data_IF_845633567691
#
_entry.id   IF_845633567691
#
_cell.length_a   1.000
_cell.length_b   1.000
_cell.length_c   1.000
_cell.angle_alpha   90.00
_cell.angle_beta   90.00
_cell.angle_gamma   90.00
#
_symmetry.space_group_name_H-M   'P 1'
#
loop_
_entity.id
_entity.type
_entity.pdbx_description
1 polymer ?
#
# COMPACT_ATOMS: atom_id res chain seq x y z
N UNK A 1 49.62 -5.00 44.84
CA UNK A 1 48.21 -5.24 45.86
C UNK A 1 47.77 -4.39 46.44
N UNK A 2 48.38 -3.77 47.30
CA UNK A 2 47.38 -2.27 48.43
C UNK A 2 46.49 -1.62 47.57
N UNK A 3 47.44 -1.05 46.09
CA UNK A 3 46.93 -0.12 45.50
C UNK A 3 45.34 -0.20 44.75
N UNK A 4 45.79 -1.65 44.57
CA UNK A 4 44.23 -2.16 43.70
C UNK A 4 43.23 -2.47 44.29
N UNK A 5 43.38 -2.75 45.87
CA UNK A 5 42.83 -3.08 47.34
C UNK A 5 42.27 -1.57 47.00
N UNK A 6 42.62 -0.78 47.34
CA UNK A 6 42.39 0.77 47.95
C UNK A 6 41.22 1.38 46.82
N UNK A 7 41.81 1.09 45.14
CA UNK A 7 41.12 1.71 43.96
C UNK A 7 39.57 0.52 43.74
N UNK A 8 39.75 -0.59 44.59
CA UNK A 8 38.19 -1.24 44.37
C UNK A 8 37.50 -0.80 45.87
N UNK A 9 38.03 -0.50 46.83
CA UNK A 9 36.99 0.16 47.74
C UNK A 9 36.60 1.69 47.23
N UNK A 10 37.01 2.70 46.92
CA UNK A 10 36.69 3.88 46.41
C UNK A 10 35.68 3.58 45.05
N UNK A 11 36.14 2.95 44.04
CA UNK A 11 34.94 2.68 43.50
C UNK A 11 33.41 1.77 44.09
N UNK A 12 33.69 0.80 44.79
CA UNK A 12 32.59 0.28 45.55
C UNK A 12 31.66 1.67 46.29
N UNK A 13 32.63 2.47 46.55
CA UNK A 13 31.73 3.56 47.81
C UNK A 13 31.38 4.26 46.94
N UNK A 14 31.82 4.69 46.10
CA UNK A 14 31.37 5.69 44.83
C UNK A 14 30.13 5.03 43.96
N UNK A 15 30.03 3.80 44.04
CA UNK A 15 28.44 3.22 43.50
C UNK A 15 27.75 2.98 43.97
N UNK A 16 27.71 2.36 45.56
CA UNK A 16 26.36 2.48 46.55
C UNK A 16 26.24 4.15 46.52
N UNK A 17 26.88 4.84 46.60
CA UNK A 17 26.46 6.31 46.53
C UNK A 17 25.96 7.08 45.11
N UNK A 18 25.91 6.82 44.18
CA UNK A 18 25.12 7.19 42.92
C UNK A 18 24.08 5.65 42.98
N UNK A 19 23.90 4.41 43.21
CA UNK A 19 22.77 4.30 43.63
C UNK A 19 22.14 4.45 44.39
N UNK A 20 22.22 5.11 45.52
CA UNK A 20 21.17 6.20 46.36
C UNK A 20 20.99 7.26 46.20
N UNK A 21 21.61 7.90 45.04
CA UNK A 21 21.17 9.34 44.71
C UNK A 21 20.27 8.92 43.70
N UNK A 22 20.79 7.59 42.64
CA UNK A 22 19.55 7.35 41.94
C UNK A 22 18.27 6.62 42.87
N UNK A 23 18.32 6.21 43.78
CA UNK A 23 16.93 5.92 44.01
C UNK A 23 16.09 7.21 45.21
N UNK A 24 16.85 8.43 45.75
CA UNK A 24 16.30 9.70 45.92
C UNK A 24 15.89 10.13 44.71
N UNK A 25 16.21 10.37 43.96
CA UNK A 25 15.78 10.92 42.61
C UNK A 25 14.40 10.21 42.25
N UNK A 26 14.64 9.20 42.22
CA UNK A 26 13.30 8.15 41.81
C UNK A 26 12.15 8.49 42.89
N UNK A 27 12.23 8.32 44.34
CA UNK A 27 11.54 8.53 44.90
C UNK A 27 11.05 10.43 45.14
N UNK A 28 12.05 11.21 45.11
CA UNK A 28 11.58 12.63 44.69
C UNK A 28 10.75 12.55 43.80
N UNK A 29 10.73 12.47 42.49
CA UNK A 29 10.19 12.19 41.48
C UNK A 29 8.66 11.89 41.36
N UNK A 30 8.51 10.61 42.22
CA UNK A 30 7.20 9.98 42.40
C UNK A 30 6.59 10.95 43.36
N UNK A 31 7.33 11.54 44.53
CA UNK A 31 6.28 12.52 45.10
C UNK A 31 5.67 13.69 44.48
N UNK A 32 7.21 14.17 43.62
CA UNK A 32 6.23 15.41 43.26
C UNK A 32 5.04 15.16 41.81
N UNK A 33 5.35 13.73 41.26
CA UNK A 33 4.27 13.57 40.42
C UNK A 33 2.90 13.33 41.22
N UNK A 34 2.83 13.21 42.69
CA UNK A 34 1.78 12.34 43.24
C UNK A 34 0.86 13.91 43.80
N UNK A 35 2.38 15.04 44.01
CA UNK A 35 1.95 16.03 44.95
C UNK A 35 1.50 16.79 43.12
N UNK A 36 1.23 16.69 42.02
CA UNK A 36 0.91 17.42 40.50
C UNK A 36 1.67 18.05 40.25
N UNK A 37 3.00 18.06 40.96
CA UNK A 37 4.38 18.79 40.10
C UNK A 37 4.88 18.50 39.15
N UNK A 38 3.76 18.40 37.70
CA UNK A 38 4.16 18.05 36.77
C UNK A 38 5.81 18.06 36.21
N UNK A 39 5.83 19.62 35.96
CA UNK A 39 7.29 20.40 35.74
C UNK A 39 8.41 19.81 36.52
N UNK A 40 8.41 19.97 37.71
CA UNK A 40 9.48 19.04 38.79
C UNK A 40 9.62 18.08 38.75
N UNK A 41 8.82 16.95 38.36
CA UNK A 41 8.84 15.57 38.39
C UNK A 41 9.32 14.95 37.03
N UNK A 42 8.98 15.85 36.21
CA UNK A 42 9.54 15.35 34.67
C UNK A 42 11.04 15.97 34.73
N UNK A 43 11.46 16.95 35.12
CA UNK A 43 12.87 17.46 35.56
C UNK A 43 13.84 16.15 36.34
N UNK A 44 12.81 15.12 36.99
CA UNK A 44 13.58 14.68 37.94
C UNK A 44 13.81 13.06 37.81
N UNK A 45 12.51 12.91 36.76
CA UNK A 45 12.52 11.74 35.88
C UNK A 45 13.53 11.64 34.88
N UNK A 46 13.68 12.64 34.00
CA UNK A 46 14.95 13.18 33.29
C UNK A 46 16.42 12.26 33.54
N UNK A 47 16.40 13.50 34.55
CA UNK A 47 17.80 12.72 35.36
C UNK A 47 17.81 11.93 35.87
N UNK A 48 16.58 10.83 36.42
CA UNK A 48 17.03 9.68 36.71
C UNK A 48 17.38 8.50 35.58
N UNK A 49 16.29 8.87 34.93
CA UNK A 49 16.71 7.95 33.20
C UNK A 49 18.01 8.28 32.46
N UNK A 50 18.61 9.05 33.05
CA UNK A 50 20.09 9.41 32.52
C UNK A 50 21.28 8.66 33.34
N UNK A 51 20.63 8.85 34.24
CA UNK A 51 21.80 8.30 35.46
C UNK A 51 22.17 6.60 35.30
N UNK A 52 23.13 6.26 34.63
CA UNK A 52 23.47 4.69 34.48
C UNK A 52 23.60 3.52 35.97
N UNK A 53 22.77 4.23 36.97
CA UNK A 53 22.55 3.37 37.98
C UNK A 53 20.91 2.80 38.65
N UNK A 54 20.07 3.96 37.69
CA UNK A 54 18.73 3.31 37.07
C UNK A 54 17.97 1.89 36.74
N UNK A 55 17.84 1.56 38.36
CA UNK A 55 16.91 -0.07 38.19
C UNK A 55 15.84 0.10 37.21
N UNK A 56 15.17 1.17 37.27
CA UNK A 56 13.57 1.18 37.00
C UNK A 56 13.61 2.52 35.68
N UNK A 57 14.82 2.21 35.07
CA UNK A 57 14.57 3.46 33.90
C UNK A 57 13.79 3.20 32.74
N UNK A 58 12.92 1.92 32.64
CA UNK A 58 11.83 1.69 31.25
C UNK A 58 10.53 2.43 31.83
N UNK A 59 10.39 2.36 33.57
CA UNK A 59 9.02 2.97 34.23
C UNK A 59 9.49 4.27 34.22
N UNK A 60 10.94 4.75 34.62
CA UNK A 60 10.80 6.68 34.27
C UNK A 60 10.64 6.69 32.20
N UNK A 61 10.74 6.48 32.00
CA UNK A 61 10.30 6.42 30.23
C UNK A 61 9.38 6.44 30.23
N UNK A 62 8.69 5.07 30.44
CA UNK A 62 6.80 5.31 30.14
C UNK A 62 6.36 6.32 30.87
N UNK A 63 6.27 6.92 32.08
CA UNK A 63 5.98 7.58 33.16
C UNK A 63 6.59 9.15 32.30
N UNK A 64 7.60 9.42 31.43
CA UNK A 64 7.92 10.80 30.81
C UNK A 64 6.58 10.96 29.21
N UNK A 65 6.55 9.88 28.92
CA UNK A 65 5.86 9.40 28.12
C UNK A 65 4.31 9.84 28.13
N UNK A 66 3.97 9.34 29.57
CA UNK A 66 2.56 9.62 29.78
C UNK A 66 2.07 11.26 30.30
N UNK A 67 3.40 11.98 31.11
CA UNK A 67 3.13 13.08 30.98
C UNK A 67 3.78 14.12 29.66
N UNK A 68 3.77 13.62 28.67
CA UNK A 68 3.90 13.71 27.54
C UNK A 68 2.69 14.06 27.17
N UNK A 69 2.12 12.80 26.89
CA UNK A 69 0.64 12.73 26.44
C UNK A 69 -0.14 13.55 27.44
N UNK A 70 -0.47 13.96 28.56
CA UNK A 70 -0.92 14.81 29.11
C UNK A 70 -0.59 16.13 29.30
N UNK A 71 -0.03 16.69 29.05
CA UNK A 71 0.71 18.25 28.67
C UNK A 71 0.59 18.49 27.86
N UNK A 72 0.77 17.86 26.58
CA UNK A 72 0.82 18.33 25.30
C UNK A 72 -0.48 18.46 24.45
N UNK A 73 -0.71 19.89 24.36
CA UNK A 73 -2.89 20.28 24.14
C UNK A 73 -2.57 19.23 22.67
N UNK A 74 -1.50 19.27 21.34
CA UNK A 74 -1.82 19.08 20.94
C UNK A 74 -2.16 17.33 20.35
N UNK A 75 -1.49 16.64 21.89
CA UNK A 75 -1.80 15.32 21.56
C UNK A 75 -3.35 14.78 22.46
N UNK A 76 -3.42 15.85 23.29
CA UNK A 76 -4.82 15.42 23.68
C UNK A 76 -5.78 16.10 22.58
N UNK A 77 -5.47 17.42 21.80
CA UNK A 77 -6.49 17.47 20.61
C UNK A 77 -6.74 16.36 19.74
N UNK A 78 -5.33 16.12 19.40
CA UNK A 78 -5.25 14.90 18.30
C UNK A 78 -6.33 13.50 18.73
N UNK A 79 -6.03 13.07 20.18
CA UNK A 79 -6.44 11.93 20.75
C UNK A 79 -8.44 12.32 21.04
N UNK A 80 -8.63 13.60 21.13
CA UNK A 80 -9.90 13.64 21.26
C UNK A 80 -10.84 13.54 19.78
N UNK A 81 -9.94 14.46 18.67
CA UNK A 81 -10.20 14.48 17.06
C UNK A 81 -10.54 12.95 16.82
N UNK A 82 -9.51 11.91 17.30
CA UNK A 82 -9.83 10.55 16.80
C UNK A 82 -10.72 9.98 17.41
N UNK A 83 -11.41 9.94 18.52
CA UNK A 83 -12.76 8.88 19.14
C UNK A 83 -13.22 8.65 18.08
N UNK A 84 -14.00 7.60 18.50
CA UNK A 84 -15.52 7.73 18.32
C UNK A 84 -16.48 8.72 18.64
N UNK A 85 -17.70 8.88 17.91
CA UNK A 85 -19.21 9.64 18.51
C UNK A 85 -19.19 9.40 19.72
N UNK A 86 -19.24 8.59 20.13
CA UNK A 86 -19.77 7.67 21.63
C UNK A 86 -19.01 7.91 22.62
N UNK A 87 -17.06 7.84 22.41
CA UNK A 87 -16.62 8.41 23.03
C UNK A 87 -15.63 9.29 23.56
N UNK A 88 -16.04 10.47 22.36
CA UNK A 88 -16.39 11.83 22.48
C UNK A 88 -17.55 12.43 23.34
N UNK A 89 -18.73 11.68 22.79
CA UNK A 89 -19.49 12.16 23.78
C UNK A 89 -19.39 11.81 25.10
N UNK A 90 -18.92 11.03 25.88
CA UNK A 90 -18.10 10.07 27.37
C UNK A 90 -17.26 11.14 27.74
N UNK A 91 -15.94 11.24 26.63
CA UNK A 91 -15.20 12.61 27.09
C UNK A 91 -15.63 13.59 27.00
N UNK A 92 -16.88 14.24 26.96
CA UNK A 92 -17.49 15.67 26.72
C UNK A 92 -18.22 15.57 28.44
N UNK A 93 -19.07 14.66 28.58
CA UNK A 93 -19.55 14.38 29.73
C UNK A 93 -18.67 14.53 30.97
N UNK A 94 -17.36 13.27 31.08
CA UNK A 94 -16.53 13.58 32.11
C UNK A 94 -15.47 14.19 32.34
N UNK A 95 -14.43 14.45 31.63
CA UNK A 95 -13.51 14.57 31.09
C UNK A 95 -12.55 13.87 30.94
N UNK A 96 -12.88 12.69 30.71
CA UNK A 96 -12.02 11.21 30.86
C UNK A 96 -11.86 10.74 28.92
N UNK A 97 -10.89 10.24 29.08
CA UNK A 97 -10.41 9.21 27.66
C UNK A 97 -9.87 7.82 28.38
N UNK A 98 -10.57 6.61 28.07
CA UNK A 98 -9.97 5.62 28.70
C UNK A 98 -9.21 4.95 27.36
N UNK A 99 -7.89 5.28 26.97
CA UNK A 99 -7.48 4.74 26.19
C UNK A 99 -6.13 3.95 26.36
N UNK A 100 -5.71 3.11 27.96
CA UNK A 100 -5.17 2.61 28.28
C UNK A 100 -3.76 3.37 28.49
N UNK A 101 -3.32 4.47 27.61
CA UNK A 101 -1.94 4.97 27.56
C UNK A 101 -1.64 5.87 29.38
N UNK A 102 -2.37 5.96 29.66
CA UNK A 102 -2.28 6.70 30.96
C UNK A 102 -2.39 5.50 32.56
N UNK A 103 -1.44 5.34 33.07
CA UNK A 103 -2.07 4.58 34.09
C UNK A 103 -1.50 5.10 35.51
N UNK A 104 -0.92 6.19 36.04
CA UNK A 104 -1.03 6.87 37.11
C UNK A 104 -1.64 7.75 37.35
N UNK A 105 -2.07 7.71 38.32
CA UNK A 105 -3.68 8.54 39.36
C UNK A 105 -3.49 10.11 38.91
N UNK A 106 -2.60 10.54 39.74
CA UNK A 106 -1.73 11.89 39.23
C UNK A 106 -2.14 12.74 37.99
N UNK A 107 -1.72 11.83 36.85
CA UNK A 107 -1.83 12.02 35.55
C UNK A 107 -2.99 12.11 35.05
N UNK A 108 -4.09 11.34 35.56
CA UNK A 108 -5.64 11.22 35.22
C UNK A 108 -6.31 12.62 35.40
N UNK A 109 -5.76 13.07 36.60
CA UNK A 109 -6.45 14.13 36.92
C UNK A 109 -6.09 15.38 35.94
N UNK A 110 -4.55 15.68 35.62
CA UNK A 110 -3.82 16.38 34.85
C UNK A 110 -4.42 16.31 33.90
N UNK A 111 -5.04 14.88 33.14
CA UNK A 111 -5.25 14.87 31.63
C UNK A 111 -6.88 15.45 31.81
N UNK A 112 -7.38 15.06 32.36
CA UNK A 112 -8.97 15.49 32.49
C UNK A 112 -9.27 17.10 32.59
N UNK A 113 -8.38 17.72 33.30
CA UNK A 113 -8.42 19.49 33.44
C UNK A 113 -7.75 20.00 31.42
N UNK A 114 -6.42 19.07 31.34
CA UNK A 114 -6.02 19.27 29.45
C UNK A 114 -7.26 19.17 28.79
N UNK A 115 -8.34 17.91 29.00
CA UNK A 115 -9.46 17.37 27.94
C UNK A 115 -10.46 19.13 28.33
N UNK A 116 -10.41 19.08 29.19
CA UNK A 116 -11.78 20.23 29.61
C UNK A 116 -11.61 21.41 28.61
N UNK A 117 -10.13 21.98 28.68
CA UNK A 117 -9.10 22.84 28.01
C UNK A 117 -9.46 22.74 26.31
N UNK A 118 -9.57 21.51 25.54
CA UNK A 118 -9.13 21.33 24.87
C UNK A 118 -10.46 20.73 24.07
N UNK A 119 -11.79 20.65 24.63
CA UNK A 119 -13.16 20.08 24.49
C UNK A 119 -13.25 21.33 23.34
N UNK A 120 -13.93 22.62 23.36
CA UNK A 120 -14.19 23.38 22.04
C UNK A 120 -13.07 23.66 21.19
N UNK A 121 -11.73 23.47 20.89
CA UNK A 121 -11.20 23.51 19.92
C UNK A 121 -11.55 21.67 19.25
N UNK A 122 -11.45 20.58 20.07
CA UNK A 122 -11.76 19.29 19.27
C UNK A 122 -12.57 19.47 18.65
N UNK A 123 -14.33 19.89 19.34
CA UNK A 123 -15.36 19.73 19.09
C UNK A 123 -15.44 20.49 17.17
N UNK A 124 -14.79 21.54 17.54
CA UNK A 124 -14.44 22.70 15.64
C UNK A 124 -13.88 21.92 14.68
N UNK A 125 -12.69 21.25 15.15
CA UNK A 125 -12.26 20.46 14.25
C UNK A 125 -12.97 19.57 13.40
N UNK A 126 -13.77 18.56 14.73
CA UNK A 126 -14.64 17.16 14.33
C UNK A 126 -15.71 17.91 13.59
N UNK A 127 -16.09 19.02 13.92
CA UNK A 127 -17.20 19.77 13.17
C UNK A 127 -16.74 20.06 11.65
N UNK A 128 -15.49 20.20 11.62
CA UNK A 128 -15.01 20.86 10.11
C UNK A 128 -14.32 19.46 9.38
N UNK A 129 -14.19 18.23 10.39
CA UNK A 129 -13.68 16.78 9.52
C UNK A 129 -14.83 16.33 8.68
N UNK A 130 -16.32 16.16 9.76
CA UNK A 130 -17.69 15.84 9.02
C UNK A 130 -18.10 16.85 7.95
N UNK A 131 -18.16 18.63 8.02
CA UNK A 131 -18.30 18.72 6.61
C UNK A 131 -17.40 18.72 5.49
N UNK A 132 -16.20 18.48 5.97
CA UNK A 132 -15.28 17.86 5.05
C UNK A 132 -15.47 16.54 4.05
N UNK A 133 -16.15 16.00 4.74
CA UNK A 133 -16.42 14.30 4.23
C UNK A 133 -17.60 14.89 3.64
N UNK A 134 -18.77 15.26 3.95
CA UNK A 134 -19.55 15.46 3.31
C UNK A 134 -19.86 16.24 2.17
N UNK A 135 -18.95 17.35 1.99
CA UNK A 135 -18.54 17.74 0.85
C UNK A 135 -17.66 17.02 -0.20
N UNK A 136 -16.50 15.97 0.41
CA UNK A 136 -16.06 14.87 -0.53
C UNK A 136 -17.03 13.93 -1.21
N UNK A 137 -17.96 13.63 -0.47
CA UNK A 137 -19.23 12.57 -0.44
C UNK A 137 -20.20 13.58 -1.71
N UNK A 138 -20.24 14.69 -1.59
CA UNK A 138 -21.20 15.29 -2.30
C UNK A 138 -20.38 15.50 -3.97
N UNK A 139 -19.31 15.70 -3.90
CA UNK A 139 -18.30 15.85 -5.04
C UNK A 139 -18.36 14.54 -5.54
N UNK A 140 -18.02 13.45 -4.65
CA UNK A 140 -17.72 12.22 -5.42
C UNK A 140 -19.53 11.22 -6.46
N UNK A 141 -20.51 11.93 -5.42
CA UNK A 141 -21.33 11.65 -5.85
C UNK A 141 -21.86 11.97 -7.27
N UNK A 142 -21.37 13.89 -7.35
CA UNK A 142 -21.69 15.00 -8.68
C UNK A 142 -21.10 13.90 -9.54
N UNK A 143 -19.65 13.64 -9.60
CA UNK A 143 -18.50 13.01 -10.41
C UNK A 143 -19.35 11.82 -10.56
N UNK A 144 -19.86 10.79 -9.82
CA UNK A 144 -20.48 9.66 -10.60
C UNK A 144 -21.87 10.05 -11.08
N UNK A 145 -22.41 10.89 -11.29
CA UNK A 145 -23.75 11.30 -11.86
C UNK A 145 -23.06 11.50 -13.37
N UNK A 146 -22.50 12.63 -13.22
CA UNK A 146 -21.49 12.91 -14.62
C UNK A 146 -21.09 11.90 -15.58
N UNK A 147 -20.66 11.08 -14.60
CA UNK A 147 -19.85 9.51 -15.13
C UNK A 147 -21.15 8.54 -15.93
N UNK A 148 -22.18 9.02 -14.96
CA UNK A 148 -23.18 8.14 -15.37
C UNK A 148 -23.99 8.72 -16.88
N UNK A 149 -24.36 9.49 -16.78
CA UNK A 149 -24.65 10.75 -17.87
C UNK A 149 -23.61 10.41 -19.07
N UNK A 150 -22.61 10.38 -18.87
CA UNK A 150 -21.21 9.93 -19.86
C UNK A 150 -21.67 8.97 -20.87
N UNK A 151 -21.31 7.92 -19.86
CA UNK A 151 -21.91 6.67 -20.42
C UNK A 151 -22.96 6.53 -20.75
N UNK A 152 -24.15 7.14 -20.60
CA UNK A 152 -25.65 7.17 -21.33
C UNK A 152 -25.47 7.51 -22.54
N UNK A 153 -25.24 8.39 -22.95
CA UNK A 153 -24.38 9.66 -24.21
C UNK A 153 -24.14 8.44 -24.93
N UNK A 154 -22.57 8.04 -24.64
CA UNK A 154 -21.85 6.81 -25.04
C UNK A 154 -22.60 6.00 -25.68
N UNK A 155 -23.77 5.04 -24.86
CA UNK A 155 -24.56 3.74 -25.27
C UNK A 155 -25.53 4.46 -26.35
N UNK A 156 -25.80 5.48 -26.34
CA UNK A 156 -26.90 6.32 -26.94
C UNK A 156 -26.54 6.76 -28.41
N UNK A 157 -25.06 6.88 -28.58
CA UNK A 157 -24.31 7.32 -29.92
C UNK A 157 -23.59 5.75 -30.25
N UNK A 158 -23.13 4.68 -29.46
CA UNK A 158 -22.86 3.44 -29.78
C UNK A 158 -24.67 2.79 -30.78
N UNK A 159 -25.46 3.21 -30.01
CA UNK A 159 -26.75 2.08 -30.37
C UNK A 159 -27.00 2.96 -31.74
N UNK A 160 -26.94 4.30 -32.20
CA UNK A 160 -27.19 5.13 -33.13
C UNK A 160 -25.91 4.65 -34.52
N UNK A 161 -24.85 4.17 -33.60
CA UNK A 161 -23.66 4.30 -34.80
C UNK A 161 -23.94 2.32 -35.13
N UNK A 162 -24.40 1.40 -33.94
CA UNK A 162 -25.15 -0.12 -34.42
C UNK A 162 -26.05 -0.22 -35.40
N UNK A 163 -26.84 1.16 -35.25
CA UNK A 163 -28.15 1.16 -35.90
C UNK A 163 -27.99 1.44 -37.54
N UNK A 164 -26.85 2.66 -37.56
CA UNK A 164 -26.11 2.79 -39.12
C UNK A 164 -25.71 1.52 -39.53
N UNK A 165 -24.49 1.22 -39.14
CA UNK A 165 -23.72 -0.34 -39.36
C UNK A 165 -25.12 -1.04 -39.15
N UNK A 166 -26.06 -1.76 -38.80
CA UNK A 166 -26.99 -2.72 -39.31
C UNK A 166 -27.76 -1.90 -40.64
N UNK A 167 -28.27 -1.37 -41.18
CA UNK A 167 -28.43 -0.20 -42.12
C UNK A 167 -27.32 -1.05 -43.53
N UNK A 168 -26.13 -0.58 -42.84
CA UNK A 168 -25.14 -1.23 -43.86
C UNK A 168 -24.80 -2.95 -43.79
N UNK A 169 -25.31 -3.71 -43.17
CA UNK A 169 -25.00 -4.70 -43.17
C UNK A 169 -26.06 -6.00 -43.45
N UNK A 170 -26.90 -5.79 -44.15
CA UNK A 170 -28.33 -6.63 -44.27
C UNK A 170 -27.34 -8.03 -45.54
N UNK A 171 -26.10 -7.97 -45.70
CA UNK A 171 -25.64 -9.03 -45.97
C UNK A 171 -24.19 -9.56 -45.88
N UNK A 172 -24.19 -10.04 -44.84
CA UNK A 172 -23.02 -11.29 -44.52
C UNK A 172 -23.54 -11.85 -43.11
N UNK A 173 -24.21 -13.25 -42.73
CA UNK A 173 -24.04 -13.71 -41.49
C UNK A 173 -22.91 -14.82 -42.41
N UNK A 174 -22.04 -14.85 -41.15
CA UNK A 174 -20.85 -15.98 -41.02
C UNK A 174 -20.82 -16.20 -39.71
N UNK A 175 -21.26 -17.30 -39.22
CA UNK A 175 -21.14 -18.02 -37.78
C UNK A 175 -19.80 -18.30 -38.26
N UNK A 176 -19.18 -18.13 -37.02
CA UNK A 176 -17.63 -18.88 -36.99
C UNK A 176 -17.47 -19.10 -35.54
N UNK A 177 -16.68 -20.16 -35.33
CA UNK A 177 -16.41 -20.85 -34.26
C UNK A 177 -15.25 -20.26 -33.74
N UNK A 178 -15.43 -19.38 -32.95
CA UNK A 178 -14.38 -18.58 -31.94
C UNK A 178 -13.36 -20.26 -31.13
N UNK A 179 -12.69 -20.22 -32.20
CA UNK A 179 -11.21 -20.79 -31.20
C UNK A 179 -10.43 -19.70 -31.14
N UNK A 180 -9.91 -19.03 -30.10
CA UNK A 180 -8.96 -18.12 -29.96
C UNK A 180 -8.67 -17.14 -31.06
N UNK A 181 -9.19 -15.49 -30.57
CA UNK A 181 -8.37 -14.62 -31.82
C UNK A 181 -9.74 -13.68 -31.62
N UNK A 182 -9.01 -12.26 -31.18
CA UNK A 182 -10.06 -11.01 -31.37
C UNK A 182 -9.83 -10.97 -33.27
N UNK A 183 -10.72 -10.55 -33.64
CA UNK A 183 -11.03 -9.84 -34.65
C UNK A 183 -10.34 -8.88 -35.15
N UNK A 184 -9.60 -8.62 -36.60
CA UNK A 184 -8.89 -7.42 -37.12
C UNK A 184 -9.45 -6.67 -36.20
N UNK A 185 -10.59 -6.25 -36.61
CA UNK A 185 -10.64 -4.61 -35.56
C UNK A 185 -10.78 -5.09 -34.00
N UNK A 186 -11.14 -6.28 -33.30
CA UNK A 186 -10.97 -6.08 -31.99
C UNK A 186 -9.33 -6.51 -31.33
N UNK A 187 -8.25 -6.40 -32.56
CA UNK A 187 -6.72 -6.47 -32.38
C UNK A 187 -6.87 -4.62 -32.39
N UNK A 188 -7.07 -4.41 -33.66
CA UNK A 188 -6.41 -3.04 -33.79
C UNK A 188 -7.49 -1.68 -32.42
N UNK A 189 -8.67 -2.37 -32.07
CA UNK A 189 -8.64 -1.94 -30.93
C UNK A 189 -8.22 -2.25 -29.38
N UNK A 190 -7.70 -2.99 -29.15
CA UNK A 190 -6.66 -3.56 -28.07
C UNK A 190 -5.54 -2.46 -28.22
N UNK A 191 -4.51 -2.45 -29.49
CA UNK A 191 -3.56 -1.49 -29.52
C UNK A 191 -3.65 -0.55 -29.15
N UNK A 192 -4.94 0.77 -29.89
CA UNK A 192 -5.20 1.80 -29.52
C UNK A 192 -5.56 2.19 -28.23
N UNK A 193 -6.21 1.01 -27.36
CA UNK A 193 -6.36 1.06 -25.39
C UNK A 193 -4.79 0.98 -25.11
N UNK A 194 -4.11 0.15 -25.45
CA UNK A 194 -2.73 0.31 -25.22
C UNK A 194 -2.10 1.51 -24.62
N UNK A 195 -2.41 1.80 -26.12
CA UNK A 195 -0.90 3.35 -26.21
C UNK A 195 -2.28 4.57 -25.84
N UNK A 196 -3.38 4.84 -25.50
CA UNK A 196 -4.20 5.26 -24.55
C UNK A 196 -3.84 5.29 -23.18
N UNK A 197 -3.31 3.81 -22.55
CA UNK A 197 -3.48 3.94 -21.33
C UNK A 197 -1.57 4.40 -21.02
N UNK A 198 -0.97 3.98 -22.35
CA UNK A 198 0.06 4.90 -22.05
C UNK A 198 0.67 6.74 -22.17
N UNK A 199 -0.60 7.30 -22.34
CA UNK A 199 -1.07 8.34 -22.64
C UNK A 199 -1.46 8.87 -21.46
N UNK A 200 -2.49 8.27 -20.62
CA UNK A 200 -2.96 8.37 -19.58
C UNK A 200 -1.78 8.80 -18.52
N UNK A 201 -1.38 7.47 -18.62
CA UNK A 201 0.03 7.07 -17.65
C UNK A 201 1.00 8.31 -17.87
N UNK A 202 1.75 8.70 -18.88
CA UNK A 202 2.67 9.66 -19.12
C UNK A 202 1.98 10.85 -18.46
N UNK A 203 0.50 11.61 -18.51
CA UNK A 203 -0.34 12.20 -18.15
C UNK A 203 -0.64 12.54 -16.42
N UNK A 204 -0.60 11.40 -15.97
CA UNK A 204 -0.93 11.26 -14.58
C UNK A 204 0.69 11.33 -13.65
N UNK A 205 1.83 11.13 -14.35
CA UNK A 205 2.86 10.81 -13.55
C UNK A 205 3.31 12.40 -13.66
N UNK A 206 3.21 12.81 -14.58
CA UNK A 206 3.09 14.80 -14.78
C UNK A 206 2.82 15.44 -13.61
N UNK A 207 1.27 15.10 -13.24
CA UNK A 207 0.25 15.84 -12.31
C UNK A 207 0.18 14.97 -11.26
N UNK A 208 1.47 13.79 -10.97
CA UNK A 208 1.10 13.31 -9.76
C UNK A 208 2.47 13.75 -8.68
N UNK A 209 2.12 14.82 -7.07
CA UNK A 209 2.77 15.50 -6.74
C UNK A 209 4.00 14.66 -5.63
N UNK A 210 3.33 13.13 -5.57
CA UNK A 210 4.30 12.22 -4.80
C UNK A 210 4.63 10.67 -5.58
N UNK A 211 6.00 10.19 -5.18
CA UNK A 211 6.12 8.82 -5.56
C UNK A 211 4.96 8.11 -5.54
N UNK A 212 4.46 8.36 -4.57
CA UNK A 212 3.30 7.60 -4.07
C UNK A 212 2.21 7.60 -4.98
N UNK A 213 1.92 8.59 -5.39
CA UNK A 213 0.96 8.97 -6.54
C UNK A 213 1.16 8.27 -7.25
N UNK A 214 2.77 8.35 -8.23
CA UNK A 214 3.02 7.96 -9.05
C UNK A 214 2.71 6.31 -9.30
N UNK A 215 3.49 5.52 -7.91
CA UNK A 215 3.09 4.33 -8.18
C UNK A 215 1.41 3.86 -8.14
N UNK A 216 0.25 4.26 -7.26
CA UNK A 216 -0.78 4.30 -8.10
C UNK A 216 -1.25 4.16 -9.24
N UNK A 217 -0.80 5.17 -9.94
CA UNK A 217 -0.87 5.59 -11.19
C UNK A 217 -0.52 4.64 -12.16
N UNK A 218 0.60 3.93 -11.62
CA UNK A 218 1.44 2.72 -12.52
C UNK A 218 0.92 1.31 -12.01
N UNK A 219 0.23 1.43 -10.66
CA UNK A 219 -0.31 0.31 -10.23
C UNK A 219 -1.52 -0.01 -11.59
N UNK A 220 -2.54 1.20 -11.72
CA UNK A 220 -3.48 1.73 -12.13
C UNK A 220 -3.42 0.93 -13.86
N UNK A 221 -2.41 1.50 -14.38
CA UNK A 221 -1.70 1.24 -15.64
C UNK A 221 -1.54 -0.08 -16.10
N UNK A 222 -0.56 -1.21 -14.80
CA UNK A 222 -0.40 -2.92 -15.07
C UNK A 222 -1.75 -3.27 -15.48
N UNK A 223 -3.06 -2.73 -13.91
CA UNK A 223 -4.62 -3.04 -14.06
C UNK A 223 -4.59 -3.47 -15.45
N UNK A 224 -5.23 -2.20 -16.12
CA UNK A 224 -5.74 -1.87 -17.40
C UNK A 224 -4.90 -2.54 -18.22
N UNK A 225 -3.66 -2.68 -18.75
CA UNK A 225 -2.70 -3.33 -19.08
C UNK A 225 -2.67 -5.14 -19.57
N UNK A 226 -3.35 -5.27 -17.77
CA UNK A 226 -3.43 -6.86 -17.96
C UNK A 226 -5.16 -7.23 -18.14
N UNK A 227 -5.93 -6.30 -18.41
CA UNK A 227 -7.60 -6.58 -17.95
C UNK A 227 -7.64 -6.57 -19.98
N UNK A 228 -6.50 -5.68 -20.58
CA UNK A 228 -6.22 -6.01 -22.08
C UNK A 228 -5.36 -7.17 -22.25
N UNK A 229 -4.61 -7.27 -21.72
CA UNK A 229 -4.10 -9.31 -21.74
C UNK A 229 -5.21 -10.55 -21.94
N UNK A 230 -6.07 -10.18 -20.68
CA UNK A 230 -7.07 -11.17 -20.51
C UNK A 230 -7.73 -11.44 -21.32
N UNK A 231 -8.64 -9.86 -22.18
CA UNK A 231 -8.90 -10.17 -23.50
C UNK A 231 -8.44 -10.47 -24.71
N UNK A 232 -7.13 -10.79 -24.88
CA UNK A 232 -6.67 -10.63 -25.69
C UNK A 232 -6.43 -12.35 -25.87
N UNK A 233 -6.28 -12.84 -24.24
CA UNK A 233 -6.44 -14.05 -24.23
C UNK A 233 -7.61 -15.07 -24.74
N UNK A 234 -8.88 -14.24 -24.79
CA UNK A 234 -10.00 -14.99 -24.86
C UNK A 234 -11.48 -14.31 -23.23
N UNK A 235 -11.06 -13.56 -22.68
CA UNK A 235 -11.95 -12.49 -21.61
C UNK A 235 -12.95 -12.09 -21.90
N UNK A 236 -14.26 -12.12 -21.55
CA UNK A 236 -14.56 -11.33 -22.05
C UNK A 236 -14.85 -9.57 -21.23
N UNK A 237 -14.95 -8.45 -21.80
CA UNK A 237 -15.17 -6.67 -21.81
C UNK A 237 -15.72 -6.75 -20.04
N UNK A 238 -16.74 -7.71 -20.20
CA UNK A 238 -17.53 -7.21 -18.66
C UNK A 238 -17.15 -8.34 -17.90
N UNK A 239 -16.23 -9.88 -17.98
CA UNK A 239 -15.42 -10.11 -16.99
C UNK A 239 -14.25 -9.03 -16.51
N UNK A 240 -14.05 -8.45 -17.65
CA UNK A 240 -12.56 -7.31 -17.38
C UNK A 240 -13.47 -6.26 -16.36
N UNK A 241 -14.07 -5.45 -16.44
CA UNK A 241 -14.62 -4.66 -16.33
C UNK A 241 -15.76 -4.73 -14.91
N UNK A 242 -16.06 -5.97 -14.80
CA UNK A 242 -16.48 -6.58 -13.10
C UNK A 242 -15.29 -6.24 -11.97
N UNK A 243 -14.20 -6.92 -12.49
CA UNK A 243 -13.07 -7.25 -11.66
C UNK A 243 -12.70 -5.23 -11.39
N UNK A 244 -12.67 -4.66 -12.57
CA UNK A 244 -11.92 -2.76 -12.58
C UNK A 244 -12.97 -1.75 -11.72
N UNK A 245 -14.29 -2.26 -11.92
CA UNK A 245 -14.58 -1.35 -11.50
C UNK A 245 -14.80 -1.22 -9.41
N UNK A 246 -13.58 -2.35 -9.63
CA UNK A 246 -13.62 -1.79 -7.30
C UNK A 246 -12.37 -1.17 -7.56
N UNK A 247 -11.65 -0.70 -8.30
CA UNK A 247 -10.62 0.23 -8.32
C UNK A 247 -11.71 1.18 -7.64
N UNK A 248 -12.71 2.02 -8.29
CA UNK A 248 -13.31 3.36 -8.01
C UNK A 248 -14.29 3.12 -6.22
N UNK A 249 -14.35 1.89 -6.10
CA UNK A 249 -14.70 1.28 -4.52
C UNK A 249 -13.59 1.49 -3.76
N UNK A 250 -12.47 1.01 -3.97
CA UNK A 250 -11.19 0.97 -3.87
C UNK A 250 -10.54 2.51 -2.83
N UNK A 251 -11.03 3.40 -4.11
CA UNK A 251 -10.17 4.83 -4.15
C UNK A 251 -11.33 5.50 -3.19
N UNK A 252 -12.68 5.43 -3.17
CA UNK A 252 -13.20 5.61 -1.97
C UNK A 252 -13.39 5.73 -0.63
N UNK A 253 -12.90 3.81 -0.30
CA UNK A 253 -12.53 3.29 1.06
C UNK A 253 -11.29 3.37 2.13
N UNK A 254 -10.24 3.71 0.83
CA UNK A 254 -8.96 4.19 1.31
C UNK A 254 -9.08 5.35 1.70
N UNK A 255 -8.19 5.27 3.11
CA UNK A 255 -7.93 6.08 3.90
C UNK A 255 -6.60 7.06 3.82
N UNK A 256 -5.77 6.25 3.28
CA UNK A 256 -4.44 6.28 2.91
C UNK A 256 -3.61 5.90 1.53
N UNK A 257 -2.63 6.35 0.97
CA UNK A 257 -2.43 5.68 -0.07
C UNK A 257 -1.94 4.27 -0.73
N UNK A 258 -1.61 3.84 0.89
CA UNK A 258 -0.75 2.47 1.41
C UNK A 258 -1.96 1.93 1.40
N UNK A 259 -3.14 2.03 1.98
CA UNK A 259 -4.32 1.17 1.58
C UNK A 259 -4.88 1.33 0.14
N UNK A 260 -4.73 1.88 -0.27
CA UNK A 260 -5.52 2.21 -1.62
C UNK A 260 -4.18 1.71 -2.84
N UNK A 261 -3.35 1.22 -2.44
CA UNK A 261 -1.91 0.58 -3.28
C UNK A 261 -2.05 -1.02 -2.52
N UNK A 262 -2.36 -1.14 -1.51
CA UNK A 262 -2.73 -2.67 -1.58
C UNK A 262 -4.18 -3.23 -2.00
N UNK A 263 -5.04 -2.68 -1.91
CA UNK A 263 -6.47 -2.80 -2.47
C UNK A 263 -6.29 -3.09 -3.53
N UNK A 264 -5.42 -2.21 -4.77
CA UNK A 264 -5.22 -2.23 -6.02
C UNK A 264 -4.45 -3.52 -6.61
N UNK A 265 -3.40 -3.62 -5.55
CA UNK A 265 -2.71 -4.84 -5.53
C UNK A 265 -3.55 -5.98 -5.50
N UNK A 266 -4.64 -6.45 -4.77
CA UNK A 266 -5.49 -7.17 -4.73
C UNK A 266 -6.63 -7.51 -5.98
N UNK A 267 -6.69 -6.24 -6.65
CA UNK A 267 -7.39 -5.99 -7.84
C UNK A 267 -6.24 -6.94 -8.81
N UNK A 268 -5.64 -6.00 -8.87
CA UNK A 268 -4.31 -6.72 -10.16
C UNK A 268 -4.23 -8.14 -9.86
N UNK A 269 -4.07 -9.01 -8.55
CA UNK A 269 -4.35 -10.09 -8.84
C UNK A 269 -5.19 -10.68 -9.32
N UNK A 270 -6.47 -10.04 -9.13
CA UNK A 270 -7.54 -10.87 -9.65
C UNK A 270 -7.46 -10.97 -11.44
N UNK A 271 -7.55 -9.60 -11.83
CA UNK A 271 -7.03 -9.39 -13.38
C UNK A 271 -6.24 -10.45 -13.89
N UNK A 272 -5.11 -10.46 -13.31
CA UNK A 272 -3.86 -11.38 -13.48
C UNK A 272 -4.56 -12.81 -13.28
N UNK A 273 -5.21 -13.33 -12.76
CA UNK A 273 -5.57 -14.42 -12.48
C UNK A 273 -6.55 -14.70 -13.45
N UNK A 274 -7.38 -13.91 -13.73
CA UNK A 274 -8.68 -13.98 -15.06
C UNK A 274 -7.87 -13.92 -16.50
N UNK A 275 -6.12 -13.37 -16.86
CA UNK A 275 -5.58 -13.59 -17.77
C UNK A 275 -5.03 -15.33 -17.82
N UNK A 276 -4.29 -15.29 -16.94
CA UNK A 276 -3.54 -16.86 -16.43
C UNK A 276 -4.94 -17.96 -16.85
N UNK A 277 -6.10 -18.10 -16.12
CA UNK A 277 -7.14 -18.57 -16.31
C UNK A 277 -7.72 -18.95 -17.88
N UNK A 278 -7.20 -17.46 -18.61
CA UNK A 278 -7.76 -17.33 -19.87
C UNK A 278 -6.46 -18.03 -21.02
N UNK A 279 -5.70 -18.13 -20.31
CA UNK A 279 -4.53 -18.93 -21.10
C UNK A 279 -4.17 -20.19 -21.17
N UNK A 280 -4.75 -20.69 -20.07
CA UNK A 280 -5.19 -22.21 -19.74
C UNK A 280 -4.38 -22.54 -18.51
N UNK A 281 -4.15 -21.59 -17.46
CA UNK A 281 -3.71 -22.26 -15.99
C UNK A 281 -4.68 -22.84 -15.29
N UNK A 282 -4.19 -23.97 -14.65
CA UNK A 282 -5.01 -24.67 -13.48
C UNK A 282 -5.70 -23.33 -12.55
N UNK A 283 -7.19 -23.77 -12.87
CA UNK A 283 -8.33 -22.92 -11.71
C UNK A 283 -7.79 -23.35 -10.42
N UNK A 284 -7.25 -24.51 -9.84
CA UNK A 284 -6.69 -24.82 -8.52
C UNK A 284 -5.69 -24.28 -8.06
N UNK A 285 -4.32 -23.81 -8.62
CA UNK A 285 -3.42 -23.36 -8.55
C UNK A 285 -3.83 -22.10 -8.01
N UNK A 286 -4.46 -21.48 -9.27
CA UNK A 286 -4.75 -20.09 -9.07
C UNK A 286 -5.77 -19.78 -7.98
N UNK A 287 -6.85 -20.71 -7.36
CA UNK A 287 -7.33 -20.52 -6.27
C UNK A 287 -6.55 -20.92 -5.22
N UNK A 288 -5.36 -21.69 -4.88
CA UNK A 288 -4.40 -21.39 -4.10
C UNK A 288 -3.84 -20.40 -3.75
N UNK A 289 -3.39 -20.05 -4.65
CA UNK A 289 -2.51 -18.46 -4.28
C UNK A 289 -3.52 -17.51 -3.75
N UNK A 290 -4.96 -17.61 -4.53
CA UNK A 290 -5.55 -16.44 -3.66
C UNK A 290 -6.26 -16.46 -2.35
N UNK A 291 -6.14 -18.26 -1.87
CA UNK A 291 -6.47 -18.81 -1.17
C UNK A 291 -5.27 -17.84 0.36
N UNK A 292 -4.43 -18.40 -0.01
CA UNK A 292 -3.34 -18.08 0.52
C UNK A 292 -2.75 -16.17 0.99
N UNK A 293 -2.99 -15.52 -0.27
CA UNK A 293 -2.86 -14.28 0.05
C UNK A 293 -3.76 -13.46 0.84
N UNK A 294 -5.08 -14.34 0.82
CA UNK A 294 -6.39 -14.19 2.17
C UNK A 294 -5.44 -14.40 3.84
N UNK A 295 -5.25 -15.55 3.54
CA UNK A 295 -4.94 -15.68 4.73
C UNK A 295 -3.46 -14.68 5.33
N UNK A 296 -2.54 -14.81 4.24
CA UNK A 296 -1.72 -14.18 4.78
C UNK A 296 -2.26 -12.80 5.14
N UNK A 297 -2.74 -12.16 4.39
CA UNK A 297 -3.38 -10.84 4.76
C UNK A 297 -3.96 -10.37 5.82
N UNK A 298 -4.87 -11.82 6.34
CA UNK A 298 -5.50 -11.64 7.86
C UNK A 298 -4.26 -11.48 8.60
N UNK A 299 -2.67 -12.59 8.51
CA UNK A 299 -2.18 -12.60 9.38
C UNK A 299 -1.37 -11.18 9.46
N UNK A 300 -1.01 -9.87 8.34
CA UNK A 300 -0.36 -8.91 8.08
C UNK A 300 -0.91 -8.04 8.89
N UNK A 301 -0.11 -7.50 9.72
CA UNK A 301 0.44 -6.64 10.68
C UNK A 301 0.22 -5.12 10.58
N UNK A 302 0.96 -4.95 8.77
CA UNK A 302 0.87 -4.14 8.49
C UNK A 302 0.39 -3.83 7.13
N UNK A 303 0.33 -2.44 6.30
CA UNK A 303 -0.18 -2.64 5.09
C UNK A 303 0.85 -2.51 4.07
N UNK A 304 2.12 -2.40 4.83
CA UNK A 304 3.42 -2.57 4.03
C UNK A 304 3.62 -3.75 3.85
N UNK A 305 2.82 -4.66 4.48
CA UNK A 305 3.49 -6.36 4.57
C UNK A 305 1.97 -6.65 3.66
N UNK A 306 1.00 -6.35 3.58
CA UNK A 306 -0.25 -6.43 2.83
C UNK A 306 0.34 -6.32 1.27
N UNK A 307 1.12 -4.95 1.42
CA UNK A 307 1.63 -4.57 -0.39
C UNK A 307 2.85 -5.78 -0.96
N UNK A 308 3.19 -6.02 0.06
CA UNK A 308 4.27 -7.01 -0.33
C UNK A 308 3.64 -8.27 -0.74
N UNK A 309 2.39 -9.27 0.15
CA UNK A 309 1.84 -10.28 -0.14
C UNK A 309 1.40 -9.93 -1.50
N UNK A 310 0.63 -8.78 -1.65
CA UNK A 310 -0.16 -8.38 -3.19
C UNK A 310 0.58 -8.46 -4.18
N UNK A 311 2.27 -8.05 -4.41
CA UNK A 311 2.73 -8.38 -5.14
C UNK A 311 3.31 -9.47 -5.46
N UNK A 312 3.91 -10.52 -4.37
CA UNK A 312 3.99 -11.28 -4.19
C UNK A 312 2.88 -12.57 -5.03
N UNK A 313 1.67 -12.36 -5.20
CA UNK A 313 0.54 -13.48 -5.43
C UNK A 313 0.53 -12.74 -6.70
N UNK A 314 0.75 -11.31 -6.80
CA UNK A 314 0.75 -11.14 -8.86
C UNK A 314 1.75 -12.02 -9.40
N UNK A 315 3.07 -11.75 -8.75
CA UNK A 315 3.92 -12.31 -9.51
C UNK A 315 3.52 -13.97 -9.74
N UNK A 316 3.04 -14.54 -8.49
CA UNK A 316 2.88 -15.87 -8.93
C UNK A 316 1.42 -16.21 -9.25
N UNK A 317 0.69 -15.51 -9.93
CA UNK A 317 -0.14 -15.51 -10.96
C UNK A 317 0.06 -15.12 -12.70
N UNK A 318 1.38 -14.04 -12.47
CA UNK A 318 2.12 -14.18 -13.74
C UNK A 318 2.88 -15.49 -13.93
N UNK A 319 3.41 -16.11 -13.14
CA UNK A 319 4.31 -17.25 -12.81
C UNK A 319 2.90 -18.35 -13.84
N UNK A 320 2.00 -18.91 -13.36
CA UNK A 320 1.03 -19.69 -13.65
C UNK A 320 0.83 -18.96 -15.24
N UNK A 321 0.72 -17.89 -15.36
CA UNK A 321 0.21 -17.52 -17.10
C UNK A 321 1.20 -17.47 -17.70
N UNK A 322 2.81 -17.32 -17.14
CA UNK A 322 4.24 -17.57 -18.54
C UNK A 322 3.83 -19.00 -18.32
N UNK A 323 3.97 -20.14 -17.66
CA UNK A 323 4.13 -20.97 -18.13
C UNK A 323 2.67 -22.03 -19.11
N UNK A 324 1.80 -21.57 -18.71
CA UNK A 324 0.56 -21.77 -19.53
C UNK A 324 0.81 -20.85 -20.98
N UNK A 325 1.67 -20.11 -21.16
CA UNK A 325 1.97 -19.57 -22.22
C UNK A 325 3.16 -20.41 -22.90
N UNK A 326 3.64 -21.17 -22.72
CA UNK A 326 4.99 -22.00 -23.02
C UNK A 326 6.11 -21.65 -22.35
N UNK A 327 6.36 -20.77 -21.63
CA UNK A 327 8.06 -20.26 -20.94
C UNK A 327 8.39 -21.87 -20.29
N UNK A 328 9.51 -21.79 -20.26
CA UNK A 328 10.06 -23.35 -19.65
C UNK A 328 10.25 -23.39 -17.77
N UNK A 329 9.93 -24.03 -17.33
CA UNK A 329 9.98 -24.37 -15.73
C UNK A 329 11.66 -24.12 -15.50
N UNK A 330 12.45 -24.20 -16.05
CA UNK A 330 13.92 -23.60 -16.28
C UNK A 330 13.83 -22.58 -16.04
N UNK A 331 13.61 -21.42 -16.78
CA UNK A 331 13.65 -20.14 -16.55
C UNK A 331 12.46 -19.33 -15.59
N UNK A 332 11.60 -19.85 -15.26
CA UNK A 332 10.81 -19.41 -14.15
C UNK A 332 11.65 -20.07 -12.92
N UNK A 333 12.03 -20.96 -13.20
CA UNK A 333 12.40 -21.51 -11.79
C UNK A 333 14.04 -20.70 -11.37
N UNK A 334 14.44 -19.90 -12.36
CA UNK A 334 15.86 -19.08 -12.28
C UNK A 334 15.93 -17.88 -12.21
N UNK A 335 14.46 -17.33 -12.33
CA UNK A 335 13.73 -16.06 -11.88
C UNK A 335 13.21 -16.21 -10.82
N UNK A 336 12.74 -17.02 -10.34
CA UNK A 336 11.98 -17.53 -8.96
C UNK A 336 13.55 -17.48 -7.84
N UNK A 337 14.35 -18.05 -8.09
CA UNK A 337 15.41 -18.82 -7.59
C UNK A 337 16.17 -17.13 -6.98
N UNK A 338 16.58 -15.88 -8.16
CA UNK A 338 17.21 -14.74 -8.48
C UNK A 338 16.10 -13.88 -7.04
N UNK A 339 14.85 -14.01 -7.16
CA UNK A 339 14.05 -12.79 -6.69
C UNK A 339 14.25 -13.90 -4.76
N UNK A 340 13.67 -15.40 -4.63
CA UNK A 340 14.34 -15.52 -3.68
C UNK A 340 15.57 -15.31 -2.52
N UNK A 341 16.51 -15.04 -3.55
CA UNK A 341 17.82 -14.50 -2.85
C UNK A 341 17.94 -13.22 -2.57
N UNK A 342 17.85 -12.23 -3.74
CA UNK A 342 17.32 -11.10 -3.12
C UNK A 342 16.41 -10.54 -2.32
N UNK A 343 15.30 -11.25 -1.98
CA UNK A 343 14.19 -10.99 -1.10
C UNK A 343 14.94 -11.55 0.34
N UNK A 344 15.71 -12.52 0.26
CA UNK A 344 16.36 -13.36 1.74
C UNK A 344 17.61 -12.15 2.01
N UNK A 345 17.94 -11.62 1.08
CA UNK A 345 19.53 -10.51 1.43
C UNK A 345 18.84 -9.03 1.38
N UNK A 346 17.86 -8.86 1.55
CA UNK A 346 16.46 -7.66 1.83
C UNK A 346 16.93 -7.10 3.49
N UNK A 347 16.79 -6.06 3.76
CA UNK A 347 17.41 -5.18 4.87
C UNK A 347 15.44 -4.23 5.20
N UNK A 348 15.12 -4.36 4.65
CA UNK A 348 13.84 -3.47 4.42
C UNK A 348 12.72 -4.39 3.62
N UNK A 349 11.94 -4.18 3.88
CA UNK A 349 9.98 -4.34 3.16
C UNK A 349 10.21 -3.62 2.26
N UNK A 350 10.70 -2.44 1.86
CA UNK A 350 10.91 -1.69 0.05
C UNK A 350 11.70 -2.47 -0.13
N UNK A 351 13.16 -3.22 0.05
CA UNK A 351 13.53 -3.69 -1.38
C UNK A 351 13.25 -4.94 -1.27
N UNK A 352 12.25 -5.80 -0.55
CA UNK A 352 11.71 -6.78 -1.08
C UNK A 352 10.71 -6.70 -1.72
N UNK A 353 9.92 -5.76 -1.88
CA UNK A 353 9.22 -4.82 -2.69
C UNK A 353 10.01 -5.11 -4.12
N UNK A 354 10.89 -4.13 -4.17
CA UNK A 354 11.62 -4.05 -5.64
C UNK A 354 12.12 -5.15 -5.99
N UNK A 355 12.57 -6.24 -5.34
CA UNK A 355 12.64 -7.62 -5.49
C UNK A 355 11.63 -8.46 -6.55
N UNK A 356 10.94 -8.30 -5.29
CA UNK A 356 9.91 -9.57 -5.87
C UNK A 356 9.01 -8.66 -7.08
N UNK A 357 9.13 -7.20 -7.71
CA UNK A 357 8.77 -6.41 -8.66
C UNK A 357 9.29 -6.81 -9.84
N UNK A 358 11.10 -6.88 -9.77
CA UNK A 358 12.11 -7.22 -10.83
C UNK A 358 11.67 -8.79 -11.40
N UNK A 359 11.04 -9.43 -10.10
CA UNK A 359 10.71 -10.94 -10.65
C UNK A 359 9.65 -10.87 -11.35
N UNK A 360 8.52 -10.22 -11.28
CA UNK A 360 7.26 -10.33 -12.20
C UNK A 360 7.78 -9.28 -13.51
N UNK A 361 8.44 -8.39 -13.35
CA UNK A 361 8.72 -8.02 -15.27
C UNK A 361 9.31 -8.89 -15.91
N UNK A 362 10.80 -9.81 -15.20
CA UNK A 362 11.40 -10.40 -15.59
C UNK A 362 10.48 -11.65 -16.51
N UNK A 363 9.47 -12.43 -15.35
CA UNK A 363 8.36 -12.88 -15.91
C UNK A 363 7.68 -13.04 -17.01
N UNK A 364 6.82 -11.69 -16.93
CA UNK A 364 6.48 -11.16 -18.30
C UNK A 364 7.21 -11.27 -19.44
N UNK A 365 8.45 -10.69 -19.26
CA UNK A 365 9.52 -10.37 -20.13
C UNK A 365 9.57 -12.08 -20.92
N UNK A 366 9.75 -12.80 -20.07
CA UNK A 366 9.57 -14.12 -20.65
C UNK A 366 8.37 -14.76 -21.41
N UNK A 367 7.16 -14.66 -20.98
CA UNK A 367 5.90 -14.67 -21.54
C UNK A 367 6.09 -13.73 -22.94
N UNK A 368 6.74 -13.04 -22.90
CA UNK A 368 6.37 -11.71 -23.80
C UNK A 368 7.20 -12.50 -25.70
N UNK A 369 8.39 -12.45 -24.74
CA UNK A 369 9.10 -13.38 -25.47
C UNK A 369 9.51 -14.85 -26.38
N UNK A 370 8.47 -15.29 -25.50
CA UNK A 370 7.46 -16.86 -25.48
C UNK A 370 6.49 -16.80 -26.71
N UNK A 371 5.68 -15.42 -26.93
CA UNK A 371 4.64 -14.82 -27.76
C UNK A 371 5.56 -14.45 -28.56
N UNK A 372 6.71 -14.14 -28.72
CA UNK A 372 7.21 -13.45 -30.23
C UNK A 372 7.47 -11.85 -30.39
N UNK A 373 7.44 -11.36 -28.98
CA UNK A 373 7.86 -10.42 -28.89
C UNK A 373 9.21 -10.20 -28.89
N UNK A 374 9.58 -8.86 -29.95
CA UNK A 374 11.68 -8.71 -30.07
C UNK A 374 12.26 -9.06 -28.82
N UNK A 375 13.28 -9.70 -29.11
CA UNK A 375 14.05 -10.09 -28.11
C UNK A 375 14.74 -9.31 -27.52
N UNK A 376 15.27 -8.21 -28.89
CA UNK A 376 16.01 -6.77 -28.03
C UNK A 376 14.81 -5.81 -27.72
N UNK A 377 13.70 -5.54 -27.29
CA UNK A 377 12.68 -4.98 -26.98
C UNK A 377 12.66 -5.49 -25.47
N UNK A 378 12.56 -6.82 -25.37
CA UNK A 378 12.56 -6.93 -23.80
C UNK A 378 13.99 -7.09 -23.03
N UNK A 379 14.78 -7.42 -23.71
CA UNK A 379 15.78 -7.44 -23.06
C UNK A 379 16.60 -5.96 -23.14
N UNK A 380 16.06 -4.93 -23.88
CA UNK A 380 16.20 -3.09 -23.44
C UNK A 380 15.43 -2.93 -21.84
N UNK A 381 14.17 -3.35 -22.10
CA UNK A 381 13.46 -3.46 -21.03
C UNK A 381 13.69 -3.58 -19.89
N UNK A 382 14.64 -5.35 -19.61
CA UNK A 382 15.22 -5.67 -18.35
C UNK A 382 16.58 -4.82 -18.46
N UNK A 383 17.49 -4.76 -19.15
CA UNK A 383 19.17 -4.27 -18.82
C UNK A 383 18.61 -1.84 -18.27
N UNK A 384 17.41 -2.13 -18.35
CA UNK A 384 17.42 -0.48 -17.99
C UNK A 384 17.15 -0.27 -16.44
N UNK A 385 17.06 -2.12 -15.99
CA UNK A 385 17.00 -2.06 -14.19
C UNK A 385 18.14 -1.06 -13.23
N UNK A 386 19.14 -1.48 -14.32
CA UNK A 386 20.45 -1.42 -13.19
C UNK A 386 20.68 0.13 -13.77
N UNK A 387 20.24 1.00 -14.64
CA UNK A 387 20.22 2.13 -14.92
C UNK A 387 19.16 2.88 -14.13
N UNK A 388 17.91 2.14 -14.01
CA UNK A 388 16.93 3.14 -13.21
C UNK A 388 17.14 2.61 -11.67
N UNK A 389 17.70 2.05 -11.09
CA UNK A 389 18.72 1.87 -9.68
C UNK A 389 19.82 2.58 -9.87
N UNK A 390 20.45 3.25 -10.61
CA UNK A 390 21.44 3.99 -10.31
C UNK A 390 20.73 5.92 -10.31
N UNK A 391 19.63 5.82 -10.80
CA UNK A 391 19.12 7.08 -11.22
C UNK A 391 18.00 6.95 -9.72
N UNK A 392 17.58 6.13 -9.34
CA UNK A 392 16.73 6.53 -8.33
C UNK A 392 16.95 7.01 -6.73
N UNK A 393 16.53 8.10 -6.53
CA UNK A 393 16.36 8.71 -5.30
C UNK A 393 16.37 8.22 -3.97
N UNK A 394 15.57 6.79 -4.15
CA UNK A 394 15.36 6.08 -2.65
C UNK A 394 15.09 4.73 -3.78
N UNK A 395 14.57 3.86 -2.74
CA UNK A 395 13.88 2.59 -2.87
C UNK A 395 12.27 2.70 -4.06
N UNK A 396 11.92 3.43 -3.14
CA UNK A 396 10.11 4.14 -3.49
C UNK A 396 9.96 4.61 -5.09
N UNK A 397 11.23 5.03 -5.68
CA UNK A 397 11.59 5.66 -6.87
C UNK A 397 11.98 4.02 -7.61
N UNK A 398 12.74 3.41 -6.95
CA UNK A 398 12.60 1.92 -8.16
C UNK A 398 11.85 1.20 -7.57
N UNK A 399 10.81 1.36 -6.79
CA UNK A 399 9.74 0.86 -7.14
C UNK A 399 8.70 1.47 -8.24
N UNK A 400 8.63 2.83 -8.20
CA UNK A 400 8.06 3.53 -9.11
C UNK A 400 8.37 3.02 -10.57
N UNK A 401 9.73 3.11 -10.89
CA UNK A 401 10.33 2.34 -12.17
C UNK A 401 9.65 0.85 -12.43
N UNK A 402 10.22 0.00 -11.65
CA UNK A 402 9.99 -1.38 -11.87
C UNK A 402 8.44 -1.34 -12.33
N UNK A 403 7.27 -0.40 -11.61
CA UNK A 403 6.17 -0.61 -12.14
C UNK A 403 5.90 -0.21 -13.50
N UNK A 404 6.23 1.01 -13.85
CA UNK A 404 6.49 1.36 -15.40
C UNK A 404 7.18 -0.04 -15.99
N UNK A 405 8.06 -0.32 -15.98
CA UNK A 405 8.73 -1.86 -16.45
C UNK A 405 7.50 -2.62 -16.82
N UNK A 406 6.98 -3.06 -15.50
CA UNK A 406 5.93 -4.03 -15.62
C UNK A 406 4.66 -3.83 -16.17
N UNK A 407 4.26 -2.41 -16.51
CA UNK A 407 3.54 -2.03 -17.33
C UNK A 407 3.84 -1.92 -18.98
N UNK A 408 4.77 -1.47 -19.06
CA UNK A 408 5.51 -2.33 -20.58
C UNK A 408 5.50 -3.07 -21.07
N UNK A 409 6.28 -4.31 -20.12
CA UNK A 409 6.32 -5.35 -20.06
C UNK A 409 5.18 -5.91 -20.97
N UNK A 410 3.88 -5.83 -19.81
CA UNK A 410 2.69 -6.55 -20.05
C UNK A 410 1.91 -5.57 -21.30
N UNK A 411 2.12 -4.54 -22.06
CA UNK A 411 1.63 -4.00 -23.29
C UNK A 411 2.62 -4.64 -24.30
N UNK A 412 3.85 -4.98 -24.29
CA UNK A 412 4.54 -5.62 -24.82
C UNK A 412 3.92 -7.47 -25.31
N UNK A 413 3.86 -8.04 -24.29
CA UNK A 413 3.25 -9.17 -24.38
C UNK A 413 1.77 -9.25 -24.87
N UNK A 414 1.09 -8.42 -24.33
CA UNK A 414 -0.29 -7.76 -24.97
C UNK A 414 -0.18 -7.55 -27.00
N UNK A 415 1.00 -6.96 -27.00
CA UNK A 415 1.05 -6.53 -28.78
C UNK A 415 1.57 -7.70 -29.38
N UNK A 416 2.82 -8.82 -28.81
CA UNK A 416 3.06 -10.08 -29.22
C UNK A 416 1.48 -10.91 -29.29
N UNK A 417 0.79 -11.21 -28.05
CA UNK A 417 -0.61 -12.16 -28.43
C UNK A 417 -1.14 -11.80 -29.58
N UNK A 418 -1.77 -10.18 -29.78
CA UNK A 418 -3.04 -9.41 -30.69
C UNK A 418 -1.72 -9.52 -32.34
N UNK A 419 -0.27 -10.10 -32.16
CA UNK A 419 0.14 -9.77 -33.62
C UNK A 419 0.11 -11.28 -34.10
N UNK A 420 -0.04 -12.35 -33.24
CA UNK A 420 -0.02 -13.88 -33.90
C UNK A 420 -1.40 -14.22 -34.34
#
# INVERSE_FOLDING_TARGET
MAVLFSICLIYRSKTEQLKQRAADLWEQAQKRLDEKQIEDATRLLTQYSSAWQATERQKAQELLQQIQHVTSDSEVLKSLVELSESDFAVAESIHAINDGRISHPALLETRAVSIARNLAEAMRLRSEVVLRRERELAEAEARAEEDRQKQERAREEAERRAENDRIAVVGQSADTTRLLGLNKQEREQVRKEVASIEASLASADVTSRTVFQQQVARIDACIEATGLLARALGASADDVAQITRKLSTSDLLSDTVYQQIAEHLTIYVNVMELAAKKSGASKEECEKIQSELRLKNIGARTVQQQIVLGIDAVASMANLLAESLGVSSADLSSITSRVNLNDATADTVFQQMVARQTGLVRILGAAARTEGAEEQRAGQLEDEFSRDDLRADGVQQQLVFRLQKGFEMTALLVNAIVAK
#
